data_IF_513993409555
#
_entry.id   IF_513993409555
#
_cell.length_a   1.000
_cell.length_b   1.000
_cell.length_c   1.000
_cell.angle_alpha   90.00
_cell.angle_beta   90.00
_cell.angle_gamma   90.00
#
_symmetry.space_group_name_H-M   'P 1'
#
loop_
_entity.id
_entity.type
_entity.pdbx_description
1 polymer ?
#
# COMPACT_ATOMS: atom_id res chain seq x y z
N UNK A 1 8.19 -18.37 8.41
CA UNK A 1 6.95 -17.47 8.51
C UNK A 1 6.58 -16.43 7.42
N UNK A 2 5.76 -16.83 6.89
CA UNK A 2 5.15 -15.46 5.78
C UNK A 2 5.34 -14.06 6.64
N UNK A 3 5.95 -13.51 6.34
CA UNK A 3 6.24 -11.85 6.90
C UNK A 3 5.04 -10.97 5.63
N UNK A 4 3.72 -10.90 6.37
CA UNK A 4 2.49 -10.51 5.92
C UNK A 4 3.14 -8.97 6.09
N UNK A 5 3.40 -7.83 5.00
CA UNK A 5 3.27 -6.56 4.72
C UNK A 5 2.36 -5.92 4.74
N UNK A 6 2.36 -5.15 5.69
CA UNK A 6 0.89 -4.15 6.41
C UNK A 6 1.48 -2.38 5.79
N UNK A 7 0.29 -1.96 5.11
CA UNK A 7 0.47 -0.97 4.54
C UNK A 7 -0.41 0.28 5.04
N UNK A 8 -0.27 1.55 5.13
CA UNK A 8 -1.36 2.25 5.32
C UNK A 8 -0.72 4.00 4.88
N UNK A 9 -1.43 4.39 4.07
CA UNK A 9 -1.45 5.50 3.46
C UNK A 9 -2.27 6.36 4.00
N UNK A 10 -2.38 7.80 4.09
CA UNK A 10 -3.38 8.71 4.65
C UNK A 10 -2.26 10.09 4.00
N UNK A 11 -3.29 11.02 4.26
CA UNK A 11 -2.61 12.46 3.62
C UNK A 11 -1.49 13.05 3.79
N UNK A 12 -1.00 12.20 5.28
CA UNK A 12 0.39 12.62 5.73
C UNK A 12 1.78 11.97 5.46
N UNK A 13 1.13 10.83 5.43
CA UNK A 13 2.26 9.94 5.11
C UNK A 13 1.77 8.21 4.86
N UNK A 14 2.71 7.57 4.44
CA UNK A 14 2.64 5.98 4.14
C UNK A 14 3.53 5.19 4.92
N UNK A 15 2.50 4.88 5.82
CA UNK A 15 3.20 3.67 6.99
C UNK A 15 3.56 2.41 6.83
N UNK A 16 4.67 1.81 6.56
CA UNK A 16 4.61 0.22 6.04
C UNK A 16 5.25 -0.57 7.51
N UNK A 17 5.09 -1.59 7.70
CA UNK A 17 4.97 -2.54 8.91
C UNK A 17 5.21 -3.71 8.64
N UNK A 18 5.67 -4.27 9.44
CA UNK A 18 5.64 -5.84 9.21
C UNK A 18 4.19 -6.39 10.00
N UNK A 19 3.79 -5.37 10.98
CA UNK A 19 2.52 -5.94 12.03
C UNK A 19 1.53 -4.52 11.23
N UNK A 20 0.63 -5.02 11.93
CA UNK A 20 -0.28 -4.39 11.39
C UNK A 20 -0.67 -2.50 11.98
N UNK A 21 -1.36 -1.66 11.08
CA UNK A 21 -1.03 -0.52 10.98
C UNK A 21 -2.38 -0.12 12.05
N UNK A 22 -2.09 0.69 12.77
CA UNK A 22 -3.14 1.03 13.46
C UNK A 22 -3.39 2.48 13.20
N UNK A 23 -4.75 2.59 13.53
CA UNK A 23 -5.03 3.64 12.98
C UNK A 23 -5.40 4.96 14.30
N UNK A 24 -4.60 6.39 14.31
CA UNK A 24 -4.59 6.82 15.13
C UNK A 24 -6.01 7.70 15.67
N UNK A 25 -6.49 8.15 14.39
CA UNK A 25 -7.92 9.05 14.11
C UNK A 25 -8.62 8.26 12.68
N UNK A 26 -10.17 8.71 13.10
CA UNK A 26 -11.06 7.76 11.96
C UNK A 26 -11.04 6.30 12.42
N UNK A 27 -11.50 5.96 10.73
CA UNK A 27 -11.56 4.70 10.49
C UNK A 27 -11.12 4.16 9.13
N UNK A 28 -10.11 2.94 9.69
CA UNK A 28 -9.60 2.04 7.78
C UNK A 28 -10.34 1.06 7.41
N UNK A 29 -10.14 0.36 6.48
CA UNK A 29 -10.86 -0.75 6.35
C UNK A 29 -9.33 -1.59 5.74
N UNK A 30 -9.21 -2.68 6.19
CA UNK A 30 -7.96 -3.42 5.66
C UNK A 30 -8.81 -4.20 4.26
N UNK A 31 -7.49 -4.50 3.53
CA UNK A 31 -7.64 -5.38 2.19
C UNK A 31 -6.42 -5.76 2.33
N UNK A 32 -6.87 -7.35 2.30
CA UNK A 32 -5.60 -8.28 2.00
C UNK A 32 -5.52 -8.76 0.20
N UNK A 33 -4.22 -8.12 0.07
CA UNK A 33 -3.95 -8.74 -1.12
C UNK A 33 -2.53 -10.09 -1.27
N UNK A 34 -2.67 -11.01 -1.40
CA UNK A 34 -2.20 -12.11 -1.24
C UNK A 34 -1.64 -11.74 0.27
N UNK A 35 0.46 -11.75 0.30
CA UNK A 35 1.17 -11.54 1.48
C UNK A 35 0.72 -9.68 1.83
N UNK A 36 0.04 -9.12 1.39
CA UNK A 36 0.17 -7.47 0.91
C UNK A 36 -1.75 -7.32 1.91
N UNK A 37 -1.53 -6.44 3.26
CA UNK A 37 -2.36 -6.47 3.51
C UNK A 37 -2.53 -4.53 3.84
N UNK A 38 -3.55 -3.86 3.14
CA UNK A 38 -3.15 -2.43 3.16
C UNK A 38 -4.90 -1.93 3.81
N UNK A 39 -4.18 -1.05 4.57
CA UNK A 39 -5.37 -0.35 5.88
C UNK A 39 -5.87 0.97 4.80
N UNK A 40 -6.51 0.79 4.00
CA UNK A 40 -7.35 2.21 3.44
C UNK A 40 -7.86 2.61 3.90
N UNK A 41 -8.06 4.18 4.31
CA UNK A 41 -9.02 5.39 5.28
C UNK A 41 -10.12 4.96 4.82
N UNK A 42 -11.46 4.93 5.51
CA UNK A 42 -12.70 5.42 5.45
C UNK A 42 -12.95 6.71 5.06
N UNK A 43 -13.40 6.85 3.65
CA UNK A 43 -13.70 9.08 4.28
C UNK A 43 -15.18 9.11 5.10
N UNK A 44 -14.66 10.40 5.54
CA UNK A 44 -15.41 10.78 7.20
C UNK A 44 -17.01 10.58 6.67
N UNK A 45 -17.63 10.54 7.72
CA UNK A 45 -18.82 10.38 7.47
C UNK A 45 -19.11 12.34 7.84
N UNK A 46 -20.02 12.40 6.21
CA UNK A 46 -20.09 13.74 6.27
C UNK A 46 -21.54 14.43 6.77
N UNK A 47 -21.76 13.90 8.24
CA UNK A 47 -22.44 14.28 9.09
C UNK A 47 -22.34 14.91 9.69
N UNK A 48 -23.24 16.23 9.65
CA UNK A 48 -22.96 17.29 10.58
C UNK A 48 -23.28 17.43 12.30
N UNK A 49 -22.30 17.73 12.99
CA UNK A 49 -23.00 17.79 14.49
C UNK A 49 -24.13 17.88 14.74
N UNK A 50 -25.16 18.00 14.22
CA UNK A 50 -26.78 18.09 14.55
C UNK A 50 -27.22 16.92 13.92
N UNK A 51 -26.97 16.46 13.06
CA UNK A 51 -27.29 14.67 12.26
C UNK A 51 -26.78 13.56 13.29
N UNK A 52 -25.21 14.16 13.87
CA UNK A 52 -25.08 13.06 15.09
C UNK A 52 -25.29 13.70 16.77
N UNK A 53 -26.15 14.20 16.83
CA UNK A 53 -26.88 14.68 18.32
C UNK A 53 -28.17 14.59 17.85
N UNK A 54 -28.93 14.63 17.00
CA UNK A 54 -30.36 13.85 16.42
C UNK A 54 -30.05 12.13 16.20
N UNK A 55 -29.52 11.40 16.38
CA UNK A 55 -29.22 10.27 15.98
C UNK A 55 -28.56 9.39 17.62
N UNK A 56 -27.95 10.30 18.17
CA UNK A 56 -27.42 9.84 19.50
C UNK A 56 -28.55 10.28 20.59
N UNK A 57 -29.77 10.96 19.96
CA UNK A 57 -30.99 11.04 21.31
C UNK A 57 -32.19 10.58 20.74
N UNK A 58 -32.03 9.91 19.42
CA UNK A 58 -33.24 8.87 19.21
C UNK A 58 -32.61 7.51 19.55
N UNK A 59 -31.04 7.48 20.15
CA UNK A 59 -30.30 6.42 20.50
C UNK A 59 -30.66 6.11 22.36
N UNK A 60 -30.60 6.93 22.89
CA UNK A 60 -31.15 7.81 24.08
C UNK A 60 -32.67 7.60 24.78
N UNK A 61 -33.45 7.84 23.66
CA UNK A 61 -34.53 7.65 24.28
C UNK A 61 -35.50 6.19 24.12
N UNK A 62 -35.02 5.10 23.61
CA UNK A 62 -35.68 3.64 24.09
C UNK A 62 -34.72 3.46 25.50
N UNK A 63 -33.05 3.78 25.55
CA UNK A 63 -32.32 3.24 26.20
C UNK A 63 -32.59 3.85 28.15
N UNK A 64 -33.09 5.13 27.81
CA UNK A 64 -34.19 5.66 28.91
C UNK A 64 -35.61 4.83 29.56
N UNK A 65 -36.09 4.52 28.57
CA UNK A 65 -37.56 4.11 28.91
C UNK A 65 -37.49 2.66 28.98
N UNK A 66 -36.15 1.53 28.67
CA UNK A 66 -36.46 0.65 28.85
C UNK A 66 -35.41 0.82 30.20
N UNK A 67 -34.38 1.41 30.54
CA UNK A 67 -33.80 1.65 31.90
C UNK A 67 -34.94 1.64 32.68
N UNK A 68 -36.12 2.43 32.47
CA UNK A 68 -37.16 3.18 33.66
C UNK A 68 -37.96 2.19 33.64
N UNK A 69 -38.21 0.96 32.74
CA UNK A 69 -39.26 -0.42 33.34
C UNK A 69 -38.26 -1.34 34.04
N UNK A 70 -37.15 -1.46 33.64
CA UNK A 70 -36.24 -2.35 34.10
C UNK A 70 -36.34 -1.67 36.03
N UNK A 71 -36.32 -0.73 36.08
CA UNK A 71 -36.48 -0.03 37.60
C UNK A 71 -37.70 -0.34 38.08
N UNK A 72 -38.59 -0.16 37.15
CA UNK A 72 -40.32 -0.54 37.32
C UNK A 72 -40.47 -1.96 38.37
N UNK A 73 -39.51 -2.99 37.59
CA UNK A 73 -39.80 -4.40 38.10
C UNK A 73 -38.51 -4.64 39.38
N UNK A 74 -38.48 -3.42 39.90
CA UNK A 74 -37.50 -3.59 41.14
C UNK A 74 -36.05 -3.86 41.03
N UNK A 75 -35.68 -3.75 39.69
CA UNK A 75 -34.09 -3.42 39.80
C UNK A 75 -33.57 -2.01 39.63
N UNK A 76 -32.35 -2.16 40.89
CA UNK A 76 -31.57 -0.89 41.14
C UNK A 76 -31.83 -0.05 39.97
N UNK A 77 -32.44 0.62 40.28
CA UNK A 77 -32.03 2.06 38.70
C UNK A 77 -30.92 2.30 38.37
N UNK A 78 -29.92 2.24 39.12
CA UNK A 78 -28.43 2.62 38.78
C UNK A 78 -27.70 1.64 37.79
N UNK A 79 -28.23 0.44 38.05
CA UNK A 79 -27.84 -0.66 37.32
C UNK A 79 -27.84 -0.50 35.39
N UNK A 80 -29.40 -0.26 35.37
CA UNK A 80 -29.76 -0.12 34.14
C UNK A 80 -29.38 1.59 33.07
N UNK A 81 -29.20 2.58 34.00
CA UNK A 81 -29.06 3.87 33.83
C UNK A 81 -27.62 3.73 33.33
N UNK A 82 -26.47 3.27 34.49
CA UNK A 82 -25.10 2.94 33.92
C UNK A 82 -24.76 2.56 32.46
N UNK A 83 -25.47 1.27 32.24
CA UNK A 83 -25.62 0.76 31.36
C UNK A 83 -25.70 1.42 29.60
N UNK A 84 -26.93 1.84 30.12
CA UNK A 84 -27.35 3.25 29.02
C UNK A 84 -26.68 4.22 28.66
N UNK A 85 -26.02 4.83 29.94
CA UNK A 85 -25.11 5.98 29.71
C UNK A 85 -23.85 5.44 28.94
N UNK A 86 -23.12 4.23 29.17
CA UNK A 86 -22.40 3.47 28.78
C UNK A 86 -22.21 3.47 27.03
N UNK A 87 -23.37 2.78 26.65
CA UNK A 87 -23.92 2.19 25.49
C UNK A 87 -23.84 3.83 24.84
N UNK A 88 -24.83 4.70 24.83
CA UNK A 88 -24.74 5.92 24.60
C UNK A 88 -23.30 6.89 24.14
N UNK A 89 -22.22 6.81 25.49
CA UNK A 89 -21.23 7.22 25.35
C UNK A 89 -20.46 6.59 24.10
N UNK A 90 -20.68 5.27 24.51
CA UNK A 90 -19.65 4.50 23.25
C UNK A 90 -20.15 4.86 22.17
N UNK A 91 -21.63 4.85 22.11
CA UNK A 91 -21.78 5.45 20.18
C UNK A 91 -21.38 6.49 19.60
N UNK A 92 -21.58 8.01 20.66
CA UNK A 92 -21.04 8.61 20.65
C UNK A 92 -19.59 8.85 20.02
N UNK A 93 -18.54 8.33 21.04
CA UNK A 93 -17.61 8.16 20.37
C UNK A 93 -17.02 7.37 19.43
N UNK A 94 -17.57 6.35 19.15
CA UNK A 94 -17.93 5.73 17.49
C UNK A 94 -18.38 6.52 16.33
N UNK A 95 -19.07 7.68 16.57
CA UNK A 95 -19.82 8.25 15.44
C UNK A 95 -18.27 9.82 15.55
N UNK A 96 -18.29 10.25 16.86
CA UNK A 96 -17.26 11.12 16.52
C UNK A 96 -15.86 11.08 15.62
N UNK A 97 -15.54 9.39 15.86
CA UNK A 97 -14.41 8.93 15.30
C UNK A 97 -14.72 8.22 14.07
N UNK A 98 -16.11 8.17 13.36
CA UNK A 98 -16.29 7.85 12.16
C UNK A 98 -16.68 9.44 11.61
N UNK A 99 -16.57 10.22 12.17
CA UNK A 99 -16.42 11.91 11.16
C UNK A 99 -15.00 12.27 10.94
N UNK A 100 -13.76 11.85 11.63
CA UNK A 100 -12.31 12.20 11.61
C UNK A 100 -11.87 12.06 10.17
N UNK A 101 -11.23 12.48 9.26
CA UNK A 101 -10.38 11.85 8.67
C UNK A 101 -9.33 11.01 9.21
N UNK A 102 -9.23 9.35 8.46
CA UNK A 102 -8.43 8.64 8.97
C UNK A 102 -6.98 9.08 9.04
N UNK A 103 -6.27 9.29 9.99
CA UNK A 103 -4.99 9.09 10.19
C UNK A 103 -4.46 7.86 10.63
N UNK A 104 -3.63 7.51 10.15
CA UNK A 104 -2.66 6.42 11.11
C UNK A 104 -1.61 6.73 12.29
N UNK A 105 -1.11 6.02 12.91
CA UNK A 105 -0.45 5.95 14.09
C UNK A 105 1.19 5.81 13.32
N UNK A 106 2.23 6.63 13.82
CA UNK A 106 3.29 6.61 13.61
C UNK A 106 4.03 4.99 14.59
N UNK A 107 4.10 4.32 13.82
CA UNK A 107 4.99 2.93 14.17
C UNK A 107 5.83 3.51 15.14
N UNK A 108 6.44 2.47 16.62
CA UNK A 108 7.36 2.88 16.89
C UNK A 108 8.43 1.90 17.25
N UNK A 109 7.88 0.59 16.20
CA UNK A 109 9.08 -0.23 15.63
C UNK A 109 10.10 -0.30 15.16
N UNK A 110 11.49 -0.54 15.43
CA UNK A 110 12.00 -0.45 14.67
C UNK A 110 12.59 -0.32 12.98
N UNK A 111 11.73 -1.40 12.95
CA UNK A 111 11.23 -2.35 12.02
C UNK A 111 10.39 -0.93 10.23
N UNK A 112 9.38 -0.94 11.32
CA UNK A 112 8.30 -0.10 10.55
C UNK A 112 8.75 1.31 10.04
N UNK A 113 8.51 1.54 8.82
CA UNK A 113 9.15 2.28 7.78
C UNK A 113 7.69 3.38 7.52
N UNK A 114 8.45 4.98 7.73
CA UNK A 114 7.02 5.82 7.20
C UNK A 114 7.91 7.22 6.41
N UNK A 115 7.37 7.16 5.27
CA UNK A 115 7.13 8.21 4.20
C UNK A 115 6.44 9.11 4.32
N UNK A 116 7.31 10.26 4.62
CA UNK A 116 6.41 11.42 5.05
C UNK A 116 6.66 12.34 4.24
N UNK A 117 7.54 12.57 3.24
CA UNK A 117 7.94 13.27 2.03
C UNK A 117 7.15 13.15 0.69
N UNK A 118 6.70 13.87 -0.12
CA UNK A 118 5.89 13.80 -1.06
C UNK A 118 6.04 13.13 -2.19
N UNK A 119 7.66 13.07 -2.93
CA UNK A 119 8.15 12.47 -3.85
C UNK A 119 8.63 11.09 -3.30
N UNK A 120 8.93 10.72 -2.19
CA UNK A 120 8.67 9.27 -2.07
C UNK A 120 7.27 8.49 -1.23
N UNK A 121 6.40 9.17 -0.96
CA UNK A 121 4.74 8.68 -1.13
C UNK A 121 4.55 8.23 -2.27
N UNK A 122 4.31 9.26 -2.92
CA UNK A 122 3.98 9.09 -4.58
C UNK A 122 4.67 7.76 -5.36
N UNK A 123 6.27 8.08 -5.06
CA UNK A 123 6.78 6.74 -5.73
C UNK A 123 6.50 5.32 -5.52
N UNK A 124 6.34 5.03 -3.81
CA UNK A 124 6.00 3.96 -3.33
C UNK A 124 4.56 3.76 -3.66
N UNK A 125 2.97 4.80 -3.82
CA UNK A 125 2.26 4.61 -4.06
C UNK A 125 1.83 3.78 -5.25
N UNK A 126 2.84 4.69 -6.16
CA UNK A 126 2.65 4.25 -7.77
C UNK A 126 3.06 2.58 -7.51
N UNK A 127 4.16 2.20 -7.06
CA UNK A 127 4.63 0.68 -6.57
C UNK A 127 3.62 -0.63 -6.42
N UNK A 128 2.49 0.20 -5.64
CA UNK A 128 1.59 -0.93 -4.89
C UNK A 128 0.55 -0.85 -5.71
N UNK A 129 0.38 0.40 -6.60
CA UNK A 129 -0.79 0.18 -7.72
C UNK A 129 -0.13 -0.35 -8.71
N UNK A 130 0.97 -0.72 -9.07
CA UNK A 130 1.64 -1.57 -9.92
C UNK A 130 2.11 -3.35 -9.91
N UNK A 131 1.88 -3.44 -8.39
CA UNK A 131 1.73 -4.36 -7.77
C UNK A 131 0.77 -5.30 -7.78
N UNK A 132 -0.69 -4.45 -7.82
CA UNK A 132 -1.76 -4.76 -7.78
C UNK A 132 -2.34 -4.99 -9.59
N UNK A 133 -1.68 -4.60 -10.65
CA UNK A 133 -1.77 -4.93 -11.40
C UNK A 133 -0.95 -6.42 -12.25
N UNK A 134 0.19 -6.55 -11.94
CA UNK A 134 1.03 -7.95 -11.44
C UNK A 134 0.26 -9.03 -11.47
N UNK A 135 -0.28 -8.88 -9.68
CA UNK A 135 -1.07 -9.99 -9.08
C UNK A 135 -2.72 -10.37 -9.73
N UNK A 136 -2.67 -9.10 -10.85
CA UNK A 136 -4.06 -9.38 -11.37
C UNK A 136 -4.07 -10.36 -12.42
N UNK A 137 -2.75 -10.43 -12.86
CA UNK A 137 -2.35 -11.24 -14.08
C UNK A 137 -1.50 -12.83 -13.55
N UNK A 138 -1.82 -13.08 -12.34
CA UNK A 138 -0.89 -14.40 -12.07
C UNK A 138 -2.03 -15.27 -12.61
N UNK A 139 -3.95 -15.25 -11.98
CA UNK A 139 -4.32 -16.31 -12.24
C UNK A 139 -4.40 -16.92 -13.98
N UNK A 140 -4.08 -15.89 -14.99
CA UNK A 140 -3.51 -16.12 -16.71
C UNK A 140 -2.55 -17.12 -16.27
N UNK A 141 -1.18 -16.70 -15.77
CA UNK A 141 -0.54 -17.47 -16.64
C UNK A 141 -0.46 -18.53 -15.93
N UNK A 142 -1.59 -19.20 -15.25
CA UNK A 142 -1.61 -20.97 -14.73
C UNK A 142 0.02 -21.17 -14.25
N UNK A 143 0.09 -22.72 -14.71
CA UNK A 143 1.48 -23.36 -14.32
C UNK A 143 2.77 -22.65 -14.45
N UNK A 144 2.84 -21.34 -14.84
CA UNK A 144 4.07 -20.78 -15.65
C UNK A 144 4.56 -20.42 -14.69
N UNK A 145 4.29 -19.90 -13.79
CA UNK A 145 4.81 -19.04 -12.08
C UNK A 145 3.76 -20.02 -11.12
N UNK A 146 4.66 -19.99 -10.32
CA UNK A 146 4.32 -20.09 -8.71
C UNK A 146 3.73 -18.87 -8.31
N UNK A 147 2.44 -18.90 -7.87
CA UNK A 147 2.05 -17.67 -7.41
C UNK A 147 2.19 -17.04 -6.28
N UNK A 148 2.58 -17.86 -5.29
CA UNK A 148 3.12 -18.16 -4.00
C UNK A 148 4.69 -17.17 -3.75
N UNK A 149 5.17 -17.95 -4.30
CA UNK A 149 6.93 -17.03 -4.66
C UNK A 149 6.52 -16.10 -5.26
N UNK A 150 5.98 -16.12 -6.58
CA UNK A 150 5.60 -14.89 -6.95
C UNK A 150 5.12 -13.38 -5.82
N UNK A 151 4.31 -13.97 -5.10
CA UNK A 151 3.69 -13.00 -4.01
C UNK A 151 5.21 -12.76 -3.17
N UNK A 152 5.90 -13.73 -2.45
CA UNK A 152 6.76 -13.36 -1.81
C UNK A 152 7.95 -12.23 -2.42
N UNK A 153 8.05 -12.79 -3.61
CA UNK A 153 9.61 -11.52 -4.33
C UNK A 153 8.71 -10.58 -4.12
N UNK A 154 7.39 -10.63 -4.63
CA UNK A 154 6.71 -9.10 -5.04
C UNK A 154 6.23 -8.09 -3.56
N UNK A 155 6.57 -8.91 -2.45
CA UNK A 155 6.18 -8.62 -1.46
C UNK A 155 7.57 -7.93 -0.85
N UNK A 156 8.31 -8.66 -0.46
CA UNK A 156 9.99 -8.12 -0.32
C UNK A 156 10.23 -7.22 -0.83
N UNK A 157 10.49 -7.27 -2.51
CA UNK A 157 10.23 -5.79 -3.67
C UNK A 157 9.98 -4.38 -3.09
N UNK A 158 8.73 -4.77 -2.60
CA UNK A 158 8.04 -3.37 -1.91
C UNK A 158 8.71 -3.38 -0.56
N UNK A 159 9.28 -4.22 0.26
CA UNK A 159 9.41 -3.94 1.87
C UNK A 159 11.00 -3.29 1.59
N UNK A 160 11.90 -3.76 0.69
CA UNK A 160 12.74 -3.12 0.10
C UNK A 160 13.48 -1.77 -0.45
N UNK A 161 12.53 -1.54 -0.91
CA UNK A 161 11.86 -0.20 -1.95
C UNK A 161 10.98 0.62 -0.73
N UNK A 162 10.20 0.34 -0.02
CA UNK A 162 9.90 0.87 1.77
C UNK A 162 11.53 1.54 2.34
N UNK A 163 12.33 0.56 2.60
CA UNK A 163 13.45 0.51 3.14
C UNK A 163 14.48 1.93 2.39
N UNK A 164 14.72 2.06 0.84
CA UNK A 164 15.40 2.73 0.09
C UNK A 164 14.61 3.96 0.38
N UNK A 165 13.81 4.00 0.12
CA UNK A 165 12.74 5.19 0.00
C UNK A 165 12.53 6.06 1.28
N UNK A 166 13.36 5.37 2.66
CA UNK A 166 12.96 5.63 3.72
C UNK A 166 14.24 6.44 4.02
N UNK A 167 15.44 5.63 3.77
CA UNK A 167 16.77 5.78 3.74
C UNK A 167 16.87 7.37 2.68
N UNK A 168 16.42 7.40 1.71
CA UNK A 168 16.77 9.01 0.76
C UNK A 168 15.75 9.88 1.72
N UNK A 169 14.84 9.73 2.01
CA UNK A 169 14.13 10.75 2.76
C UNK A 169 15.07 11.20 3.89
N UNK A 170 16.02 10.38 4.69
CA UNK A 170 16.70 10.64 5.84
C UNK A 170 18.08 11.67 5.17
N UNK A 171 18.68 10.99 4.06
CA UNK A 171 19.83 11.22 3.66
C UNK A 171 19.45 12.77 2.63
N UNK A 172 17.86 13.17 2.45
CA UNK A 172 17.50 14.52 2.50
C UNK A 172 17.94 15.27 3.12
N UNK A 173 17.09 15.09 4.79
CA UNK A 173 17.28 15.78 5.39
C UNK A 173 18.90 16.23 6.15
N UNK A 174 20.12 14.71 5.86
CA UNK A 174 21.25 14.86 5.98
C UNK A 174 21.70 15.94 4.91
N UNK A 175 21.32 16.10 3.64
CA UNK A 175 22.13 17.16 2.73
C UNK A 175 21.64 18.75 3.37
N UNK A 176 20.36 18.97 3.47
CA UNK A 176 20.11 20.34 3.42
C UNK A 176 20.43 20.43 5.08
N UNK A 177 21.16 19.75 6.12
CA UNK A 177 21.69 20.27 7.25
C UNK A 177 23.07 20.20 6.85
N UNK A 178 24.04 19.72 5.90
CA UNK A 178 25.12 20.02 5.59
C UNK A 178 25.27 21.38 4.65
N UNK A 179 24.41 21.44 3.68
CA UNK A 179 24.23 22.68 2.50
C UNK A 179 24.13 23.73 3.83
N UNK A 180 22.83 23.76 5.17
CA UNK A 180 23.15 24.94 5.77
C UNK A 180 24.48 25.41 7.01
N UNK A 181 24.85 24.69 6.77
CA UNK A 181 26.39 24.44 7.41
C UNK A 181 27.36 24.95 6.52
N UNK A 182 27.39 24.69 5.34
CA UNK A 182 28.16 25.13 3.81
C UNK A 182 27.88 27.18 4.25
N UNK A 183 26.59 27.22 4.04
CA UNK A 183 25.82 28.41 4.14
C UNK A 183 26.51 29.66 5.66
N UNK A 184 26.87 28.95 6.31
CA UNK A 184 27.69 29.50 7.55
C UNK A 184 28.97 29.68 7.09
N UNK A 185 29.38 31.21 7.75
CA UNK A 185 30.23 31.63 7.57
C UNK A 185 32.14 31.74 8.19
N UNK A 186 32.20 30.08 7.48
CA UNK A 186 33.04 29.27 7.83
C UNK A 186 33.98 29.74 6.50
N UNK A 187 35.26 29.89 7.49
CA UNK A 187 36.66 30.02 7.30
C UNK A 187 37.34 29.34 5.74
N UNK A 188 37.07 29.66 4.64
CA UNK A 188 37.46 28.77 3.27
C UNK A 188 38.45 27.46 3.57
N UNK A 189 39.75 27.95 4.19
CA UNK A 189 40.53 26.97 4.58
C UNK A 189 40.72 26.26 5.73
N UNK A 190 39.54 26.03 6.85
CA UNK A 190 39.25 25.41 7.77
C UNK A 190 39.23 23.94 7.89
N UNK A 191 39.64 23.11 8.40
CA UNK A 191 39.58 21.83 8.55
C UNK A 191 38.17 21.41 8.78
N UNK A 192 37.35 22.35 9.28
CA UNK A 192 35.79 21.70 9.69
C UNK A 192 34.93 21.83 8.10
N UNK A 193 35.57 23.05 7.08
CA UNK A 193 35.09 22.82 5.31
C UNK A 193 35.38 21.83 5.02
N UNK A 194 36.62 21.61 5.17
CA UNK A 194 36.68 20.22 4.09
C UNK A 194 36.55 19.23 4.70
N UNK A 195 36.08 18.93 6.53
CA UNK A 195 35.57 17.87 6.63
C UNK A 195 33.86 17.92 6.26
N UNK A 196 33.47 19.26 6.25
CA UNK A 196 31.82 19.00 5.68
C UNK A 196 31.82 19.06 4.63
N UNK A 197 32.62 19.27 3.60
CA UNK A 197 32.78 19.06 1.82
C UNK A 197 32.64 17.26 1.42
N UNK A 198 33.53 16.79 2.32
CA UNK A 198 34.17 15.26 2.26
C UNK A 198 32.74 14.78 2.78
N UNK A 199 32.51 15.52 3.89
CA UNK A 199 30.51 14.25 4.21
C UNK A 199 29.88 14.88 3.47
N UNK A 200 29.61 15.60 2.60
CA UNK A 200 28.71 16.18 1.25
C UNK A 200 28.70 14.95 -0.05
N UNK A 201 30.15 14.99 -0.35
CA UNK A 201 30.49 14.32 -1.73
C UNK A 201 30.13 12.65 -1.10
N UNK A 202 30.23 12.04 0.14
CA UNK A 202 30.05 10.96 0.29
C UNK A 202 28.00 10.85 0.45
N UNK A 203 27.39 12.10 0.83
CA UNK A 203 26.10 11.90 1.07
C UNK A 203 25.31 12.02 -0.25
N UNK A 204 26.04 12.42 -1.37
CA UNK A 204 25.50 12.76 -2.29
C UNK A 204 25.61 11.48 -3.44
N UNK A 205 27.21 10.68 -3.07
CA UNK A 205 27.10 9.79 -3.31
C UNK A 205 25.74 8.68 -3.33
N UNK A 206 25.74 8.52 -1.46
CA UNK A 206 25.12 7.61 -1.47
C UNK A 206 23.54 7.97 -2.18
N UNK A 207 23.38 9.43 -1.60
CA UNK A 207 22.44 9.47 -2.30
C UNK A 207 21.33 9.14 -4.02
N UNK A 208 22.48 9.28 -5.00
CA UNK A 208 23.02 8.51 -6.64
C UNK A 208 22.55 7.22 -6.30
N UNK A 209 23.03 6.33 -5.25
CA UNK A 209 23.04 4.50 -4.91
C UNK A 209 21.73 4.30 -4.66
N UNK A 210 21.44 4.74 -3.57
CA UNK A 210 19.78 4.31 -3.21
C UNK A 210 18.75 4.83 -4.03
N UNK A 211 19.20 6.25 -4.68
CA UNK A 211 18.31 6.39 -6.26
C UNK A 211 18.32 5.18 -6.95
N UNK A 212 19.20 4.61 -7.54
CA UNK A 212 19.46 3.80 -8.65
C UNK A 212 19.20 2.46 -7.98
N UNK A 213 19.14 2.01 -6.77
CA UNK A 213 18.77 1.09 -6.84
C UNK A 213 16.85 0.79 -6.52
N UNK A 214 16.35 2.14 -5.77
CA UNK A 214 15.50 2.49 -6.05
C UNK A 214 14.52 2.25 -7.22
N UNK A 215 14.85 3.24 -8.38
CA UNK A 215 14.81 2.61 -9.64
C UNK A 215 14.82 1.14 -10.27
N UNK A 216 15.70 0.63 -9.97
CA UNK A 216 15.90 -1.09 -10.49
C UNK A 216 14.71 -1.28 -9.81
N UNK A 217 14.15 -1.54 -8.60
CA UNK A 217 12.78 -2.04 -8.05
C UNK A 217 11.81 -1.66 -8.66
N UNK A 218 11.45 -0.17 -8.94
CA UNK A 218 10.39 -0.03 -9.42
C UNK A 218 10.25 0.05 -11.35
N UNK A 219 11.39 -0.16 -12.00
CA UNK A 219 11.48 -0.82 -13.09
C UNK A 219 11.02 -2.46 -13.18
N UNK A 220 11.35 -2.97 -12.68
CA UNK A 220 11.24 -4.66 -12.25
C UNK A 220 10.11 -4.71 -11.79
N UNK A 221 8.65 -4.40 -11.20
CA UNK A 221 8.00 -4.08 -10.96
C UNK A 221 6.87 -3.76 -12.02
N UNK A 222 7.02 -2.78 -12.60
CA UNK A 222 7.15 -2.30 -14.09
C UNK A 222 6.63 -3.15 -15.37
N UNK A 223 8.10 -3.82 -15.19
CA UNK A 223 8.32 -4.87 -16.31
C UNK A 223 7.35 -6.08 -16.08
N UNK A 224 7.53 -6.41 -14.92
CA UNK A 224 6.57 -7.37 -14.56
C UNK A 224 5.22 -7.24 -15.11
N UNK A 225 5.10 -6.23 -14.21
CA UNK A 225 2.85 -5.86 -14.77
C UNK A 225 3.01 -5.74 -16.43
N UNK A 226 3.73 -4.99 -17.53
CA UNK A 226 3.83 -5.19 -18.79
C UNK A 226 4.02 -6.14 -19.37
N UNK A 227 4.98 -7.49 -18.77
CA UNK A 227 5.23 -8.61 -19.33
C UNK A 227 4.15 -9.64 -18.93
N UNK A 228 3.33 -9.73 -17.99
CA UNK A 228 1.77 -10.39 -17.84
C UNK A 228 1.07 -9.86 -18.40
N UNK A 229 0.58 -8.18 -18.44
CA UNK A 229 -0.37 -7.93 -19.36
C UNK A 229 -0.55 -8.15 -21.04
N UNK A 230 0.81 -7.98 -21.45
CA UNK A 230 1.21 -8.42 -22.81
C UNK A 230 0.94 -9.52 -22.96
N UNK A 231 1.56 -10.51 -22.39
CA UNK A 231 1.51 -11.97 -22.59
C UNK A 231 -0.17 -12.14 -22.54
N UNK A 232 -0.67 -11.98 -21.55
CA UNK A 232 -2.63 -12.28 -21.53
C UNK A 232 -3.00 -11.86 -22.87
N UNK A 233 -3.15 -10.08 -23.48
CA UNK A 233 -3.46 -9.55 -24.68
C UNK A 233 -3.29 -10.72 -25.69
N UNK A 234 -1.99 -11.16 -25.62
CA UNK A 234 -1.34 -11.97 -26.61
C UNK A 234 -2.30 -13.50 -26.93
N UNK A 235 -2.38 -14.23 -25.62
CA UNK A 235 -3.34 -15.00 -25.45
C UNK A 235 -4.78 -15.07 -25.91
N UNK A 236 -5.21 -14.12 -25.72
CA UNK A 236 -6.60 -13.85 -26.03
C UNK A 236 -6.71 -13.31 -27.70
N UNK A 237 -5.81 -12.84 -28.26
CA UNK A 237 -5.76 -12.05 -29.90
C UNK A 237 -5.12 -13.96 -30.24
N UNK A 238 -4.47 -15.21 -29.72
CA UNK A 238 -4.40 -15.75 -30.21
C UNK A 238 -5.84 -17.23 -30.29
N UNK A 239 -6.50 -16.90 -29.21
CA UNK A 239 -7.63 -17.95 -29.04
C UNK A 239 -8.67 -16.85 -30.08
N UNK A 240 -8.66 -15.76 -30.57
CA UNK A 240 -9.42 -15.23 -31.50
C UNK A 240 -9.53 -15.66 -32.86
N UNK A 241 -7.99 -15.66 -33.07
CA UNK A 241 -7.24 -16.04 -34.49
C UNK A 241 -7.66 -17.26 -34.76
N UNK A 242 -7.59 -18.55 -33.31
CA UNK A 242 -7.24 -19.62 -33.57
C UNK A 242 -9.17 -20.39 -33.67
N UNK A 243 -9.94 -18.72 -33.19
CA UNK A 243 -11.54 -19.40 -33.30
C UNK A 243 -12.15 -19.08 -34.53
N UNK A 244 -11.72 -17.56 -35.54
CA UNK A 244 -11.46 -17.58 -36.97
C UNK A 244 -11.21 -18.78 -37.58
N UNK A 245 -9.92 -19.23 -37.59
CA UNK A 245 -9.25 -19.82 -38.55
C UNK A 245 -10.15 -21.11 -38.38
N UNK A 246 -11.18 -21.73 -37.19
CA UNK A 246 -12.03 -22.76 -37.25
C UNK A 246 -13.48 -22.45 -37.40
N UNK A 247 -13.86 -21.28 -37.59
CA UNK A 247 -15.05 -21.05 -38.45
C UNK A 247 -14.61 -21.29 -39.66
N UNK A 248 -13.91 -20.61 -40.30
CA UNK A 248 -13.47 -20.28 -41.74
C UNK A 248 -13.24 -21.61 -42.44
N UNK A 249 -11.91 -22.44 -41.63
CA UNK A 249 -12.29 -23.91 -42.00
C UNK A 249 -13.33 -25.27 -41.50
N UNK A 250 -14.50 -24.71 -41.35
CA UNK A 250 -15.78 -25.23 -41.52
C UNK A 250 -16.47 -24.38 -42.74
N UNK A 251 -16.43 -23.59 -43.06
CA UNK A 251 -16.96 -22.75 -44.12
C UNK A 251 -15.79 -23.36 -45.22
N UNK A 252 -14.68 -23.21 -45.93
CA UNK A 252 -13.79 -23.01 -46.72
C UNK A 252 -13.58 -24.55 -47.32
N UNK A 253 -13.74 -25.63 -46.06
CA UNK A 253 -12.93 -27.16 -46.05
C UNK A 253 -11.41 -26.99 -45.84
N UNK A 254 -10.54 -25.71 -45.77
CA UNK A 254 -9.33 -26.24 -45.60
C UNK A 254 -8.69 -26.04 -44.22
N UNK A 255 -7.83 -27.09 -43.98
CA UNK A 255 -7.38 -27.61 -42.61
C UNK A 255 -6.71 -26.05 -42.05
N UNK A 256 -6.61 -25.82 -40.35
CA UNK A 256 -5.95 -24.36 -39.99
C UNK A 256 -4.34 -24.82 -39.69
N UNK A 257 -3.36 -23.35 -40.23
CA UNK A 257 -1.92 -23.65 -39.59
C UNK A 257 -1.37 -23.82 -38.46
N UNK A 258 -0.22 -24.44 -37.89
CA UNK A 258 0.24 -24.51 -36.47
C UNK A 258 1.52 -22.67 -36.41
N UNK A 259 0.77 -22.40 -35.49
CA UNK A 259 1.77 -21.26 -34.96
C UNK A 259 2.11 -21.79 -33.36
N UNK A 260 3.96 -21.82 -33.79
CA UNK A 260 4.21 -22.98 -32.37
C UNK A 260 5.35 -22.08 -32.15
N UNK A 261 6.48 -21.18 -32.83
CA UNK A 261 7.44 -20.02 -32.34
C UNK A 261 7.69 -19.30 -31.56
N UNK A 262 6.59 -18.73 -31.71
CA UNK A 262 6.21 -16.95 -31.31
C UNK A 262 5.56 -16.89 -29.93
N UNK A 263 5.13 -17.83 -29.09
CA UNK A 263 4.71 -18.39 -28.27
C UNK A 263 5.70 -18.77 -27.32
N UNK A 264 6.58 -19.32 -27.73
CA UNK A 264 8.33 -19.91 -26.54
C UNK A 264 9.13 -18.41 -26.24
N UNK A 265 9.40 -18.29 -27.22
CA UNK A 265 10.43 -16.64 -26.71
C UNK A 265 9.43 -15.75 -25.94
N UNK A 266 8.03 -15.42 -25.70
CA UNK A 266 7.32 -14.80 -24.88
C UNK A 266 7.38 -15.30 -24.04
N UNK A 267 6.71 -17.03 -24.07
CA UNK A 267 7.03 -17.43 -22.20
C UNK A 267 8.16 -16.99 -21.55
N UNK A 268 9.35 -17.48 -22.20
CA UNK A 268 10.80 -16.92 -21.49
C UNK A 268 10.74 -15.41 -20.81
N UNK A 269 10.20 -14.19 -21.85
CA UNK A 269 10.08 -12.55 -21.59
C UNK A 269 9.40 -12.80 -20.22
N UNK A 270 7.98 -13.31 -19.73
CA UNK A 270 7.64 -13.54 -19.06
C UNK A 270 8.30 -13.77 -17.53
N UNK A 271 9.25 -15.17 -18.27
CA UNK A 271 9.44 -15.70 -17.30
C UNK A 271 11.06 -15.04 -16.32
N UNK A 272 11.40 -14.44 -17.55
CA UNK A 272 12.79 -13.55 -16.85
C UNK A 272 12.63 -12.29 -16.95
N UNK A 273 11.56 -11.64 -16.48
CA UNK A 273 10.88 -10.67 -15.66
C UNK A 273 10.64 -11.01 -14.57
N UNK A 274 9.94 -11.98 -14.29
CA UNK A 274 9.56 -12.40 -12.71
C UNK A 274 10.91 -12.92 -12.45
N UNK A 275 11.70 -13.79 -12.69
CA UNK A 275 13.26 -13.98 -11.92
C UNK A 275 13.89 -12.20 -12.00
N UNK A 276 13.68 -11.51 -12.05
CA UNK A 276 14.26 -10.42 -11.81
C UNK A 276 13.79 -9.54 -11.00
N UNK A 277 12.44 -10.26 -10.89
CA UNK A 277 11.23 -9.41 -9.23
C UNK A 277 11.98 -10.12 -8.35
N UNK A 278 13.20 -11.03 -8.64
CA UNK A 278 12.98 -12.46 -7.13
C UNK A 278 14.76 -12.32 -6.85
N UNK A 279 15.17 -11.34 -8.06
CA UNK A 279 17.10 -11.17 -7.84
C UNK A 279 16.93 -9.86 -6.64
#
# INVERSE_FOLDING_TARGET
MSVDLHIGADTEKVVISATRVRTRAGRARSRRTGSMVEAVPRPPALRTREVRIARTARLALPLLFASALLSATGLTWWLPATVSAALVVWFWRWQARAAQIAAFAAPRDPESRVLWTEPERAAFERAVTVSHRVRRTWPALGDMIDPGLADHALTRALDELAGLLAQRQELRRVRAGLDATRDADIPADSPARFAADAQWERADELWRETGAAANRILRAIDSAARAGESFIREQQVAATARHAERALARVSGVPAAASGPELADRTDAVIAAYRELAA
#
